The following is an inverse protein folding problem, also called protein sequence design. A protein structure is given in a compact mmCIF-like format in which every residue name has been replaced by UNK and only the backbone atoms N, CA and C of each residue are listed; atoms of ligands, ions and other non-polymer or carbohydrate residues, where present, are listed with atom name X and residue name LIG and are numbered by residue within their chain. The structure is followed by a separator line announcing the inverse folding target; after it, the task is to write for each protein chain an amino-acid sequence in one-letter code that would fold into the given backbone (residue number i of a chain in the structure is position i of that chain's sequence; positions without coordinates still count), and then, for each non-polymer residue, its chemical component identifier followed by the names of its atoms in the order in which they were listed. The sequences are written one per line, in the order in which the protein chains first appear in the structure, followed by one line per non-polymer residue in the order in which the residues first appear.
data_IF_292629861789
#
_entry.id   IF_292629861789
#
_cell.length_a   1.000
_cell.length_b   1.000
_cell.length_c   1.000
_cell.angle_alpha   90.00
_cell.angle_beta   90.00
_cell.angle_gamma   90.00
#
_symmetry.space_group_name_H-M   'P 1'
#
loop_
_entity.id
_entity.type
_entity.pdbx_description
1 polymer ?
#
# COMPACT_ATOMS: atom_id res chain seq x y z
N UNK A 1 -0.77 34.75 -17.24
CA UNK A 1 -0.10 33.54 -17.16
C UNK A 1 -0.66 32.52 -16.90
N UNK A 2 -1.19 31.72 -18.03
CA UNK A 2 -1.80 30.63 -17.36
C UNK A 2 -1.19 29.77 -16.87
N UNK A 3 -1.65 29.07 -15.65
CA UNK A 3 -0.76 27.63 -15.04
C UNK A 3 -1.10 26.56 -15.69
N UNK A 4 0.07 25.99 -16.36
CA UNK A 4 -0.20 24.81 -16.65
C UNK A 4 -0.79 23.65 -15.81
N UNK A 5 -1.45 23.14 -16.53
CA UNK A 5 -2.22 22.26 -14.97
C UNK A 5 -1.52 20.53 -15.42
N UNK A 6 -0.65 20.85 -14.85
CA UNK A 6 0.00 18.99 -15.53
C UNK A 6 -1.09 17.91 -15.14
N UNK A 7 -1.37 17.07 -15.56
CA UNK A 7 -1.82 16.14 -14.98
C UNK A 7 -1.01 15.03 -15.09
N UNK A 8 -1.05 14.79 -13.97
CA UNK A 8 0.27 13.61 -13.39
C UNK A 8 -0.76 12.27 -13.88
N UNK A 9 -0.48 11.83 -14.98
CA UNK A 9 -0.57 10.78 -15.36
C UNK A 9 -0.13 9.60 -14.39
N UNK A 10 -0.54 8.34 -13.44
CA UNK A 10 -0.34 7.31 -13.01
C UNK A 10 0.38 6.72 -13.77
N UNK A 11 1.71 6.49 -13.33
CA UNK A 11 2.94 5.70 -14.01
C UNK A 11 2.24 4.37 -13.31
N UNK A 12 1.67 3.14 -13.99
CA UNK A 12 1.41 2.15 -13.11
C UNK A 12 2.88 1.11 -13.00
N UNK A 13 2.81 1.47 -11.97
CA UNK A 13 4.75 0.56 -11.38
C UNK A 13 4.42 -1.10 -11.93
N UNK A 14 4.04 -1.66 -12.77
CA UNK A 14 3.94 -2.85 -12.76
C UNK A 14 4.99 -3.35 -14.14
N UNK A 15 5.64 -2.76 -14.98
CA UNK A 15 6.32 -3.00 -15.74
C UNK A 15 7.89 -1.61 -15.56
N UNK A 16 8.20 -1.52 -14.35
CA UNK A 16 9.54 -0.30 -14.72
C UNK A 16 10.73 -1.22 -15.61
N UNK A 17 10.96 0.19 -16.20
CA UNK A 17 11.94 -0.65 -17.18
C UNK A 17 13.06 -0.75 -16.13
N UNK A 18 13.93 -1.69 -16.44
CA UNK A 18 15.11 -2.12 -15.73
C UNK A 18 16.11 -2.92 -16.19
N UNK A 19 17.38 -2.62 -16.30
CA UNK A 19 18.16 -3.15 -16.84
C UNK A 19 19.18 -4.65 -15.75
N UNK A 20 19.46 -5.35 -16.14
CA UNK A 20 20.37 -6.30 -14.83
C UNK A 20 21.56 -5.89 -14.71
N UNK A 21 22.32 -6.32 -14.11
CA UNK A 21 24.05 -5.76 -13.37
C UNK A 21 24.29 -7.41 -14.42
N UNK A 22 23.70 -8.54 -15.06
CA UNK A 22 24.15 -9.28 -15.82
C UNK A 22 24.25 -8.65 -17.33
N UNK A 23 23.40 -8.10 -17.59
CA UNK A 23 23.01 -8.08 -18.97
C UNK A 23 24.13 -6.35 -19.12
N UNK A 24 24.24 -5.50 -18.05
CA UNK A 24 25.63 -4.32 -17.87
C UNK A 24 27.05 -5.16 -17.99
N UNK A 25 26.82 -6.15 -17.04
CA UNK A 25 27.88 -7.58 -17.19
C UNK A 25 28.81 -7.32 -19.42
N UNK A 26 27.81 -8.40 -19.69
CA UNK A 26 27.88 -8.14 -21.01
C UNK A 26 27.90 -7.70 -21.84
N UNK A 27 27.44 -6.18 -21.45
CA UNK A 27 27.18 -5.24 -22.55
C UNK A 27 28.79 -4.51 -22.69
N UNK A 28 29.48 -4.38 -21.52
CA UNK A 28 30.27 -3.84 -20.53
C UNK A 28 32.05 -4.51 -20.82
N UNK A 29 31.33 -5.71 -21.11
CA UNK A 29 32.43 -6.72 -21.44
C UNK A 29 33.05 -6.93 -19.76
N UNK A 30 33.06 -6.62 -18.80
CA UNK A 30 33.40 -6.50 -17.54
C UNK A 30 33.13 -8.11 -16.86
N UNK A 31 33.60 -8.51 -15.80
CA UNK A 31 33.27 -9.23 -14.66
C UNK A 31 32.20 -9.15 -13.97
N UNK A 32 30.88 -9.95 -14.24
CA UNK A 32 30.02 -9.57 -13.37
C UNK A 32 29.70 -9.38 -11.70
N UNK A 33 30.78 -10.32 -11.09
CA UNK A 33 31.59 -9.68 -9.78
C UNK A 33 32.05 -8.08 -9.55
N UNK A 34 32.54 -7.51 -10.30
CA UNK A 34 33.36 -6.11 -10.58
C UNK A 34 31.86 -5.53 -10.65
N UNK A 35 31.09 -5.61 -11.70
CA UNK A 35 29.39 -4.80 -11.78
C UNK A 35 28.58 -4.59 -10.33
N UNK A 36 28.60 -6.07 -10.06
CA UNK A 36 28.15 -5.86 -8.36
C UNK A 36 28.53 -5.39 -7.56
N UNK A 37 30.13 -5.14 -7.50
CA UNK A 37 30.72 -4.33 -7.03
C UNK A 37 31.03 -2.93 -6.56
N UNK A 38 30.66 -2.10 -8.19
CA UNK A 38 30.44 -1.01 -8.45
C UNK A 38 29.16 -0.33 -7.77
N UNK A 39 27.72 -1.95 -8.60
CA UNK A 39 26.84 -1.21 -7.66
C UNK A 39 26.52 -1.02 -6.26
N UNK A 40 26.95 -1.92 -5.63
CA UNK A 40 27.18 -1.56 -4.13
C UNK A 40 27.87 -0.39 -3.58
N UNK A 41 28.58 -0.07 -4.00
CA UNK A 41 29.34 1.24 -3.96
C UNK A 41 28.67 2.16 -4.35
N UNK A 42 27.84 2.12 -5.70
CA UNK A 42 27.44 3.43 -6.12
C UNK A 42 26.03 3.61 -5.22
N UNK A 43 25.55 2.65 -4.82
CA UNK A 43 24.25 2.28 -4.25
C UNK A 43 24.23 3.27 -2.44
N UNK A 44 25.40 2.22 -2.16
CA UNK A 44 25.85 3.22 -0.79
C UNK A 44 26.18 4.35 -0.70
N UNK A 45 26.47 5.14 -1.79
CA UNK A 45 27.10 6.52 -1.90
C UNK A 45 25.59 7.41 -2.39
N UNK A 46 25.09 7.09 -2.85
CA UNK A 46 23.68 7.56 -3.06
C UNK A 46 22.91 7.45 -1.96
N UNK A 47 22.65 6.44 -0.78
CA UNK A 47 21.88 6.23 0.76
C UNK A 47 20.82 5.47 -0.18
N UNK A 48 20.61 4.97 -1.27
CA UNK A 48 19.83 3.75 -1.26
C UNK A 48 19.89 2.57 -1.20
N UNK A 49 19.22 2.02 -0.73
CA UNK A 49 19.21 0.27 0.28
C UNK A 49 19.31 -0.64 -0.83
N UNK A 50 20.64 -1.00 -0.30
CA UNK A 50 20.74 -2.74 -1.31
C UNK A 50 19.59 -3.72 -1.75
N UNK A 51 18.57 -3.63 -0.35
CA UNK A 51 17.83 -4.37 -0.83
C UNK A 51 16.72 -4.48 -1.72
N UNK A 52 16.30 -3.08 -2.15
CA UNK A 52 15.30 -1.82 -2.96
C UNK A 52 15.67 -2.58 -4.37
N UNK A 53 16.52 -3.27 -5.00
CA UNK A 53 17.56 -3.79 -6.38
C UNK A 53 18.16 -5.49 -6.32
N UNK A 54 17.63 -5.71 -5.27
CA UNK A 54 18.36 -7.15 -5.50
C UNK A 54 17.63 -8.19 -5.80
N UNK A 55 18.26 -9.41 -6.64
CA UNK A 55 17.73 -9.85 -7.61
C UNK A 55 18.66 -11.34 -7.52
N UNK A 56 18.56 -12.37 -7.57
CA UNK A 56 19.14 -13.82 -8.19
C UNK A 56 18.72 -14.33 -9.39
N UNK A 57 19.83 -14.69 -9.94
CA UNK A 57 19.69 -15.49 -11.36
C UNK A 57 20.73 -17.24 -10.98
N UNK A 58 20.43 -17.69 -11.94
CA UNK A 58 20.43 -19.62 -11.83
C UNK A 58 21.56 -19.03 -12.91
N UNK A 59 23.20 -19.57 -12.55
CA UNK A 59 24.09 -19.53 -13.92
C UNK A 59 24.22 -21.43 -14.59
N UNK A 60 23.92 -21.17 -15.64
CA UNK A 60 23.88 -22.00 -16.34
C UNK A 60 24.83 -23.22 -16.61
N UNK A 61 26.28 -22.92 -15.56
CA UNK A 61 27.65 -23.42 -16.11
C UNK A 61 27.31 -24.68 -14.59
N UNK A 62 26.69 -24.11 -13.63
CA UNK A 62 26.92 -24.88 -11.72
C UNK A 62 25.58 -25.14 -11.36
N UNK A 63 24.30 -24.76 -11.85
CA UNK A 63 22.87 -24.70 -11.92
C UNK A 63 22.93 -24.17 -10.12
N UNK A 64 23.96 -23.06 -9.97
CA UNK A 64 23.83 -22.61 -8.65
C UNK A 64 23.08 -21.37 -8.21
N UNK A 65 22.48 -20.88 -7.29
CA UNK A 65 22.07 -19.09 -7.60
C UNK A 65 23.38 -18.29 -7.12
N UNK A 66 23.01 -16.87 -7.67
CA UNK A 66 23.94 -15.78 -7.42
C UNK A 66 23.26 -14.68 -7.05
N UNK A 67 23.85 -13.82 -6.53
CA UNK A 67 22.90 -12.34 -6.69
C UNK A 67 23.29 -11.62 -7.83
N UNK A 68 22.04 -10.73 -8.72
CA UNK A 68 22.02 -10.10 -9.97
C UNK A 68 21.61 -8.89 -8.85
N UNK A 69 21.65 -7.41 -9.38
CA UNK A 69 20.45 -6.26 -9.19
C UNK A 69 20.14 -5.61 -10.73
N UNK A 70 18.74 -5.14 -10.59
CA UNK A 70 17.82 -4.69 -10.81
C UNK A 70 17.79 -3.49 -11.22
N UNK A 71 18.48 -2.46 -12.16
CA UNK A 71 19.05 -1.18 -11.88
C UNK A 71 17.79 -0.25 -12.33
N UNK A 72 16.86 0.63 -12.27
CA UNK A 72 16.12 1.52 -13.29
C UNK A 72 16.97 2.62 -13.53
N UNK A 73 16.68 2.88 -14.83
CA UNK A 73 17.36 4.23 -15.81
C UNK A 73 18.29 4.68 -15.35
N UNK A 74 17.50 5.57 -13.96
CA UNK A 74 18.74 6.81 -13.20
C UNK A 74 19.96 6.39 -12.75
N UNK A 75 19.79 5.03 -11.89
CA UNK A 75 20.71 4.10 -11.51
C UNK A 75 21.70 3.57 -12.52
N UNK A 76 21.54 2.99 -13.10
CA UNK A 76 21.97 2.50 -14.75
C UNK A 76 22.99 3.61 -15.17
N UNK A 77 22.32 4.72 -15.69
CA UNK A 77 23.20 5.66 -16.30
C UNK A 77 24.37 6.29 -15.11
N UNK A 78 24.14 6.34 -13.51
CA UNK A 78 25.12 6.81 -12.74
C UNK A 78 26.19 5.85 -12.37
N UNK A 79 25.85 5.13 -12.42
CA UNK A 79 26.66 3.40 -12.81
C UNK A 79 27.63 3.83 -13.89
N UNK A 80 27.27 3.79 -14.66
CA UNK A 80 28.11 4.09 -16.28
C UNK A 80 28.58 5.41 -16.32
N UNK A 81 27.71 6.35 -16.14
CA UNK A 81 29.38 7.67 -15.65
C UNK A 81 30.81 7.65 -15.34
N UNK A 82 30.77 6.86 -14.31
CA UNK A 82 32.35 6.25 -13.77
C UNK A 82 32.73 5.24 -14.94
N UNK A 83 32.53 4.62 -15.99
CA UNK A 83 33.23 3.69 -16.76
C UNK A 83 33.19 4.60 -17.75
N UNK A 84 34.28 3.44 -18.71
CA UNK A 84 35.29 4.39 -19.80
C UNK A 84 34.03 4.62 -21.17
N UNK A 85 34.59 5.67 -21.56
CA UNK A 85 33.28 6.46 -22.71
C UNK A 85 32.53 5.52 -23.71
N UNK A 86 33.70 4.08 -24.16
CA UNK A 86 33.23 3.15 -25.56
C UNK A 86 32.13 2.36 -24.67
N UNK A 87 32.26 1.74 -23.34
CA UNK A 87 31.41 1.33 -22.53
C UNK A 87 29.78 2.14 -21.76
N UNK A 88 30.17 3.23 -22.29
CA UNK A 88 28.48 3.88 -21.44
C UNK A 88 28.38 4.09 -22.52
N UNK A 89 28.53 4.36 -24.17
CA UNK A 89 27.78 4.52 -25.03
C UNK A 89 26.94 3.17 -25.25
N UNK A 90 27.41 1.80 -25.28
CA UNK A 90 26.81 0.89 -25.45
C UNK A 90 25.31 0.21 -24.48
N UNK A 91 25.65 0.99 -22.91
CA UNK A 91 24.69 1.08 -22.22
C UNK A 91 23.83 1.37 -22.69
N UNK A 92 24.01 2.90 -22.79
CA UNK A 92 22.91 4.19 -23.47
C UNK A 92 22.47 3.50 -24.73
N UNK A 93 22.98 2.71 -25.63
CA UNK A 93 22.35 2.44 -26.79
C UNK A 93 20.98 1.38 -26.15
N UNK A 94 21.81 0.49 -25.45
CA UNK A 94 20.74 -0.78 -24.94
C UNK A 94 19.39 -0.09 -24.16
N UNK A 95 19.66 1.09 -23.64
CA UNK A 95 18.43 1.76 -22.92
C UNK A 95 17.60 2.50 -24.06
N UNK A 96 18.16 3.35 -24.63
CA UNK A 96 17.56 3.88 -26.68
C UNK A 96 16.55 2.71 -26.80
N UNK A 97 16.78 1.67 -27.10
CA UNK A 97 16.21 -0.03 -27.55
C UNK A 97 14.84 -0.51 -26.40
N UNK A 98 15.05 -0.34 -25.18
CA UNK A 98 14.47 -1.12 -24.24
C UNK A 98 13.22 0.03 -24.53
N UNK A 99 13.75 1.33 -24.23
CA UNK A 99 12.78 2.93 -24.12
C UNK A 99 12.22 2.93 -25.71
N UNK A 100 12.43 2.33 -26.83
CA UNK A 100 11.79 2.49 -27.95
C UNK A 100 10.83 0.84 -28.33
N UNK A 101 11.30 0.34 -27.63
CA UNK A 101 10.20 -1.18 -27.51
C UNK A 101 8.93 -0.90 -26.77
N UNK A 102 9.23 -0.26 -25.75
CA UNK A 102 8.43 -0.03 -24.68
C UNK A 102 7.51 1.31 -24.60
N UNK A 103 7.54 2.12 -25.56
CA UNK A 103 7.27 3.23 -26.19
C UNK A 103 5.78 2.84 -26.72
N UNK A 104 4.52 3.22 -26.60
CA UNK A 104 3.81 2.98 -26.90
C UNK A 104 3.36 2.84 -28.38
N UNK A 105 3.41 1.70 -29.26
CA UNK A 105 3.21 1.59 -30.81
C UNK A 105 2.21 2.61 -31.25
N UNK A 106 2.88 4.16 -31.39
CA UNK A 106 2.24 5.01 -32.60
C UNK A 106 1.79 4.69 -33.23
N UNK A 107 0.71 4.79 -34.24
CA UNK A 107 0.09 4.13 -35.44
C UNK A 107 0.81 5.19 -36.27
N UNK A 108 1.60 3.87 -37.59
CA UNK A 108 2.26 4.81 -38.22
C UNK A 108 1.74 5.56 -39.42
N UNK A 109 0.29 5.08 -40.00
CA UNK A 109 -0.56 5.57 -40.56
C UNK A 109 -1.68 6.26 -39.89
N UNK A 110 -2.33 7.58 -40.90
CA UNK A 110 -3.38 7.89 -40.12
C UNK A 110 -4.89 6.82 -40.11
N UNK A 111 -4.42 6.18 -41.46
CA UNK A 111 -5.72 5.24 -40.94
C UNK A 111 -6.03 4.14 -40.20
N UNK A 112 -4.67 3.80 -39.55
CA UNK A 112 -4.30 2.86 -38.56
C UNK A 112 -4.73 3.36 -37.19
N UNK A 113 -4.73 4.47 -37.33
CA UNK A 113 -4.84 6.12 -35.81
C UNK A 113 -6.48 6.15 -36.02
N UNK A 114 -7.48 6.31 -36.66
CA UNK A 114 -8.46 6.12 -36.70
C UNK A 114 -9.23 4.95 -36.86
N UNK A 115 -8.68 3.85 -36.94
CA UNK A 115 -9.32 2.83 -36.43
C UNK A 115 -9.35 2.05 -35.05
N UNK A 116 -7.96 2.32 -34.33
CA UNK A 116 -7.81 2.45 -33.76
C UNK A 116 -8.22 3.62 -32.18
N UNK A 117 -8.87 4.65 -32.49
CA UNK A 117 -9.63 5.50 -31.96
C UNK A 117 -11.19 5.24 -31.69
N UNK A 118 -11.42 4.65 -32.49
CA UNK A 118 -12.45 4.47 -32.93
C UNK A 118 -13.01 3.02 -32.10
N UNK A 119 -12.10 2.06 -32.02
CA UNK A 119 -12.35 0.96 -31.02
C UNK A 119 -12.48 1.38 -29.57
N UNK A 120 -10.80 2.92 -29.62
CA UNK A 120 -11.08 3.01 -28.05
C UNK A 120 -12.45 3.93 -27.46
N UNK A 121 -12.94 4.87 -28.21
CA UNK A 121 -14.05 4.99 -28.43
C UNK A 121 -15.22 3.53 -28.20
N UNK A 122 -15.53 3.18 -28.72
CA UNK A 122 -16.23 2.12 -28.22
C UNK A 122 -16.35 1.27 -27.37
N UNK A 123 -14.99 1.07 -26.87
CA UNK A 123 -14.58 0.24 -25.05
C UNK A 123 -15.20 1.21 -24.12
N UNK A 124 -14.78 2.58 -24.53
CA UNK A 124 -14.91 4.04 -23.53
C UNK A 124 -16.49 3.87 -23.20
N UNK A 125 -17.45 3.98 -24.57
CA UNK A 125 -19.24 3.83 -24.55
C UNK A 125 -19.37 3.00 -23.34
N UNK A 126 -19.08 1.34 -24.01
CA UNK A 126 -19.52 0.36 -23.29
C UNK A 126 -19.30 0.40 -22.05
N UNK A 127 -17.75 0.80 -21.10
CA UNK A 127 -17.53 0.90 -19.81
C UNK A 127 -18.50 2.54 -19.13
N UNK A 128 -18.66 3.28 -19.88
CA UNK A 128 -19.53 3.85 -19.51
C UNK A 128 -21.28 3.53 -19.41
N UNK A 129 -21.35 2.82 -20.47
CA UNK A 129 -23.02 2.12 -20.36
C UNK A 129 -23.01 1.31 -19.13
N UNK A 130 -21.92 0.72 -18.85
CA UNK A 130 -21.64 -0.65 -17.50
C UNK A 130 -21.94 0.69 -16.93
N UNK A 131 -21.08 1.71 -16.33
CA UNK A 131 -21.21 2.02 -15.13
C UNK A 131 -22.64 3.14 -15.06
N UNK A 132 -23.04 3.45 -15.82
CA UNK A 132 -24.35 4.11 -16.03
C UNK A 132 -25.45 3.01 -15.43
N UNK A 133 -25.15 1.69 -15.89
CA UNK A 133 -26.16 0.65 -15.34
C UNK A 133 -26.10 0.53 -13.71
N UNK A 134 -24.77 0.66 -13.20
CA UNK A 134 -24.16 0.32 -11.91
C UNK A 134 -24.79 1.64 -10.97
N UNK A 135 -24.70 2.91 -11.49
CA UNK A 135 -25.07 4.20 -10.76
C UNK A 135 -26.42 4.13 -9.56
N UNK A 136 -27.53 3.50 -10.14
CA UNK A 136 -28.31 3.54 -9.48
C UNK A 136 -28.36 2.09 -8.55
N UNK A 137 -28.01 1.55 -8.26
CA UNK A 137 -27.13 0.56 -7.75
C UNK A 137 -26.51 1.11 -6.42
N UNK A 138 -25.47 2.19 -7.40
CA UNK A 138 -24.66 2.45 -6.12
C UNK A 138 -25.40 3.79 -5.05
N UNK A 139 -26.42 4.53 -6.03
CA UNK A 139 -27.17 5.31 -5.11
C UNK A 139 -28.17 4.94 -3.79
N UNK A 140 -28.85 3.65 -4.63
CA UNK A 140 -29.73 3.04 -3.58
C UNK A 140 -28.97 2.31 -2.34
N UNK A 141 -27.24 2.02 -2.15
CA UNK A 141 -26.46 1.39 -1.46
C UNK A 141 -26.06 2.81 -0.83
N UNK A 142 -25.75 4.04 -1.33
CA UNK A 142 -25.73 5.05 -0.58
C UNK A 142 -26.53 5.37 0.34
N UNK A 143 -27.56 5.60 0.08
CA UNK A 143 -29.03 6.01 0.49
C UNK A 143 -29.42 4.82 1.68
N UNK A 144 -29.15 3.86 1.61
CA UNK A 144 -29.11 2.69 2.42
C UNK A 144 -28.21 3.17 3.52
N UNK A 145 -27.15 3.28 3.21
CA UNK A 145 -25.83 3.43 3.90
C UNK A 145 -25.90 4.60 4.78
N UNK A 146 -27.11 5.63 4.46
CA UNK A 146 -26.97 7.32 4.75
C UNK A 146 -28.36 7.17 5.88
N UNK A 147 -28.76 5.94 5.99
CA UNK A 147 -30.16 5.98 6.98
C UNK A 147 -29.33 6.29 8.48
N UNK A 148 -29.83 6.66 9.19
CA UNK A 148 -29.74 7.20 10.53
C UNK A 148 -29.28 5.98 11.64
N UNK A 149 -28.14 5.85 11.94
CA UNK A 149 -27.83 4.88 13.25
C UNK A 149 -26.34 4.55 13.71
N UNK A 150 -25.99 4.56 14.55
CA UNK A 150 -24.59 4.71 15.35
C UNK A 150 -24.59 3.13 15.70
N UNK A 151 -23.53 2.42 15.59
CA UNK A 151 -23.31 1.18 16.20
C UNK A 151 -21.92 1.28 16.74
N UNK A 152 -22.04 0.41 17.90
CA UNK A 152 -21.30 0.11 19.18
C UNK A 152 -20.19 -1.41 18.31
N UNK A 153 -18.59 -0.85 18.74
CA UNK A 153 -17.21 -1.72 17.78
C UNK A 153 -18.01 -3.29 17.79
N UNK A 154 -19.14 -3.82 18.92
CA UNK A 154 -19.21 -5.14 19.10
C UNK A 154 -20.29 -5.65 17.79
N UNK A 155 -21.65 -4.66 17.69
CA UNK A 155 -22.64 -4.86 16.94
C UNK A 155 -22.03 -4.50 15.62
N UNK A 156 -20.98 -4.11 14.89
CA UNK A 156 -20.75 -2.88 13.74
C UNK A 156 -19.78 -4.57 13.48
N UNK A 157 -19.00 -5.21 14.28
CA UNK A 157 -18.20 -6.58 14.02
C UNK A 157 -19.22 -7.47 13.58
N UNK A 158 -20.10 -7.87 14.20
CA UNK A 158 -21.85 -8.51 14.12
C UNK A 158 -22.13 -8.34 13.17
N UNK A 159 -22.81 -7.14 12.49
CA UNK A 159 -23.31 -6.99 11.31
C UNK A 159 -21.67 -6.81 9.94
N UNK A 160 -20.96 -6.91 10.34
CA UNK A 160 -19.85 -7.36 9.31
C UNK A 160 -19.60 -8.84 9.45
N UNK A 161 -20.79 -9.47 9.71
CA UNK A 161 -20.10 -10.94 10.17
C UNK A 161 -18.59 -11.25 10.60
N UNK A 162 -17.76 -10.45 11.46
CA UNK A 162 -16.38 -10.67 11.67
C UNK A 162 -16.56 -11.31 13.44
N UNK A 163 -15.12 -11.57 13.79
CA UNK A 163 -15.12 -11.94 15.39
C UNK A 163 -14.51 -10.58 15.63
N UNK A 164 -15.43 -9.82 17.04
CA UNK A 164 -15.25 -8.89 17.56
C UNK A 164 -13.60 -8.54 17.72
N UNK A 165 -12.38 -9.65 18.03
CA UNK A 165 -11.42 -9.20 18.26
C UNK A 165 -10.85 -9.17 17.13
N UNK A 166 -10.69 -9.79 16.29
CA UNK A 166 -10.38 -10.11 14.59
C UNK A 166 -11.01 -8.57 14.16
N UNK A 167 -11.96 -7.87 14.45
CA UNK A 167 -12.59 -6.77 13.29
C UNK A 167 -12.00 -5.69 14.39
N UNK A 168 -11.96 -5.54 15.90
CA UNK A 168 -11.07 -4.64 16.58
C UNK A 168 -9.99 -4.46 16.10
N UNK A 169 -9.17 -5.64 16.18
CA UNK A 169 -7.88 -5.45 15.43
C UNK A 169 -7.09 -4.94 14.50
N UNK A 170 -8.30 -5.46 13.41
CA UNK A 170 -8.34 -4.87 11.93
C UNK A 170 -8.37 -3.42 12.02
N UNK A 171 -9.33 -2.96 12.41
CA UNK A 171 -9.62 -1.42 12.60
C UNK A 171 -8.57 -0.56 13.08
N UNK A 172 -7.64 -0.55 14.11
CA UNK A 172 -6.58 -0.68 14.47
C UNK A 172 -5.38 -0.68 13.71
N UNK A 173 -5.22 -1.60 12.95
CA UNK A 173 -4.05 -1.49 11.60
C UNK A 173 -4.51 -0.66 10.76
N UNK A 174 -6.18 -0.24 10.40
CA UNK A 174 -6.41 0.67 9.24
C UNK A 174 -6.89 1.96 9.77
N UNK A 175 -5.84 2.04 11.25
CA UNK A 175 -5.86 3.61 11.66
C UNK A 175 -7.57 4.17 11.65
N UNK A 176 -8.58 3.37 12.19
CA UNK A 176 -9.87 3.76 12.11
C UNK A 176 -9.64 4.18 13.92
N UNK A 177 -9.05 3.08 15.07
CA UNK A 177 -8.97 3.01 15.91
C UNK A 177 -7.71 3.92 16.51
N UNK A 178 -7.80 3.63 17.76
CA UNK A 178 -6.17 3.58 18.81
C UNK A 178 -6.49 3.44 19.79
N UNK A 179 -5.87 3.22 20.50
CA UNK A 179 -5.78 2.75 21.77
C UNK A 179 -4.90 4.18 22.48
N UNK A 180 -5.78 4.44 23.84
CA UNK A 180 -5.11 5.62 24.63
C UNK A 180 -4.08 5.29 25.59
N UNK A 181 -2.89 5.63 25.77
CA UNK A 181 -1.88 5.49 26.16
C UNK A 181 -1.91 5.33 27.97
N UNK A 182 -3.06 6.49 28.79
CA UNK A 182 -2.46 6.38 29.87
C UNK A 182 -4.35 5.61 30.24
N UNK A 183 -5.19 5.56 29.65
CA UNK A 183 -6.23 4.62 30.01
C UNK A 183 -7.00 3.26 29.60
N UNK A 184 -5.99 2.93 28.28
CA UNK A 184 -5.89 1.54 27.39
C UNK A 184 -7.24 1.59 26.99
N UNK A 185 -8.11 2.46 26.49
CA UNK A 185 -9.66 2.85 25.99
C UNK A 185 -9.23 3.56 24.94
N UNK A 186 -10.23 2.40 23.86
CA UNK A 186 -10.14 2.26 22.56
C UNK A 186 -10.67 4.06 21.90
N UNK A 187 -9.97 4.67 21.25
CA UNK A 187 -11.10 5.96 20.47
C UNK A 187 -10.75 6.19 19.11
N UNK A 188 -11.87 6.89 18.74
CA UNK A 188 -11.84 7.15 16.97
C UNK A 188 -10.62 8.35 16.51
N UNK A 189 -10.43 7.66 15.37
CA UNK A 189 -9.50 8.92 14.73
C UNK A 189 -10.44 10.43 14.51
N UNK A 190 -9.70 11.41 14.89
CA UNK A 190 -10.64 12.45 14.54
C UNK A 190 -11.05 12.84 13.05
N UNK A 191 -10.03 12.09 12.03
CA UNK A 191 -10.26 12.35 10.39
C UNK A 191 -11.50 11.47 10.31
N UNK A 192 -11.55 10.43 10.65
CA UNK A 192 -12.75 9.47 10.82
C UNK A 192 -14.60 10.16 11.24
N UNK A 193 -13.93 10.58 12.19
CA UNK A 193 -15.08 11.79 13.01
C UNK A 193 -15.12 13.19 11.90
N UNK A 194 -14.39 13.50 11.47
CA UNK A 194 -14.88 14.51 10.77
C UNK A 194 -15.21 14.38 9.19
N UNK A 195 -15.15 13.27 8.95
CA UNK A 195 -15.70 12.42 8.05
C UNK A 195 -17.11 11.98 7.38
N UNK A 196 -17.25 11.82 8.98
CA UNK A 196 -18.77 11.33 9.53
C UNK A 196 -19.27 9.64 9.13
N UNK A 197 -18.01 9.30 9.96
CA UNK A 197 -17.84 7.87 9.51
C UNK A 197 -17.51 6.99 10.55
N UNK A 198 -17.27 7.44 11.89
CA UNK A 198 -17.38 7.81 13.31
C UNK A 198 -17.94 8.86 13.76
N UNK A 199 -18.64 8.19 15.01
CA UNK A 199 -18.69 9.58 16.28
C UNK A 199 -18.31 9.00 17.62
N UNK A 200 -17.91 10.14 18.46
CA UNK A 200 -17.32 10.07 19.76
C UNK A 200 -18.96 10.52 20.66
N UNK A 201 -19.16 9.30 20.94
CA UNK A 201 -20.68 8.71 22.40
C UNK A 201 -20.04 9.39 23.79
N UNK A 202 -19.78 10.73 24.33
CA UNK A 202 -20.35 10.89 25.83
C UNK A 202 -21.03 9.82 26.80
N UNK A 203 -19.99 8.80 27.18
CA UNK A 203 -20.92 7.79 28.46
C UNK A 203 -19.91 8.42 29.77
N UNK A 204 -21.05 8.16 30.74
CA UNK A 204 -20.47 8.51 32.02
C UNK A 204 -20.23 6.68 32.77
N UNK A 205 -18.91 7.02 33.13
CA UNK A 205 -18.68 5.80 33.54
C UNK A 205 -17.92 6.31 35.20
N UNK A 206 -18.90 5.20 36.03
CA UNK A 206 -19.06 5.71 37.23
C UNK A 206 -17.72 4.78 37.68
N UNK A 207 -16.70 4.84 38.69
CA UNK A 207 -15.41 4.36 39.10
C UNK A 207 -16.01 4.68 40.76
N UNK A 208 -15.42 3.75 41.69
CA UNK A 208 -15.35 3.78 43.04
C UNK A 208 -15.18 5.33 43.69
N UNK A 209 -16.21 6.13 43.99
CA UNK A 209 -16.03 7.35 44.70
C UNK A 209 -16.29 8.81 43.62
N UNK A 210 -15.80 8.10 41.68
CA UNK A 210 -16.32 9.46 40.29
C UNK A 210 -16.78 9.06 39.83
N UNK A 211 -17.11 10.55 38.94
CA UNK A 211 -17.92 10.15 38.06
C UNK A 211 -17.04 10.84 36.62
N UNK A 212 -16.83 10.14 35.67
CA UNK A 212 -15.71 10.43 34.63
C UNK A 212 -16.50 10.05 33.23
N UNK A 213 -16.72 11.61 32.80
CA UNK A 213 -17.54 11.19 31.01
C UNK A 213 -15.84 11.01 30.37
N UNK A 214 -16.54 9.78 29.25
CA UNK A 214 -15.48 8.98 28.60
C UNK A 214 -16.41 8.79 26.91
N UNK A 215 -15.26 9.22 26.54
CA UNK A 215 -15.84 9.19 24.70
C UNK A 215 -15.42 7.32 24.20
N UNK A 216 -16.86 6.86 24.15
CA UNK A 216 -16.95 5.53 23.67
C UNK A 216 -17.03 5.60 21.83
N UNK A 217 -16.28 5.00 21.33
CA UNK A 217 -16.26 5.00 19.63
C UNK A 217 -17.83 4.05 19.22
N UNK A 218 -18.35 5.01 18.37
CA UNK A 218 -19.86 4.36 17.43
C UNK A 218 -19.34 4.59 16.16
N UNK A 219 -19.75 3.31 15.17
CA UNK A 219 -19.65 3.94 14.08
C UNK A 219 -20.72 3.99 13.21
N UNK A 220 -20.87 4.86 12.47
CA UNK A 220 -22.45 5.36 11.68
C UNK A 220 -22.60 3.94 10.63
N UNK A 221 -23.50 4.08 10.06
CA UNK A 221 -24.00 3.04 8.72
C UNK A 221 -22.51 3.29 7.87
N UNK A 222 -22.76 4.56 7.28
CA UNK A 222 -22.04 5.34 6.20
C UNK A 222 -20.45 4.70 6.73
N UNK A 223 -19.97 4.65 8.02
CA UNK A 223 -18.96 3.98 8.76
C UNK A 223 -18.78 2.66 7.77
N UNK A 224 -19.81 1.70 8.51
CA UNK A 224 -19.81 0.75 8.07
C UNK A 224 -19.79 -0.20 6.95
N UNK A 225 -20.54 0.72 6.07
CA UNK A 225 -20.49 0.47 4.34
C UNK A 225 -19.12 0.76 3.73
N UNK A 226 -18.23 1.42 4.37
CA UNK A 226 -16.95 1.82 3.99
C UNK A 226 -16.13 0.71 4.48
N UNK A 227 -16.15 0.60 5.89
CA UNK A 227 -15.43 -0.61 6.37
C UNK A 227 -15.98 -2.02 5.35
N UNK A 228 -16.96 -1.88 5.51
CA UNK A 228 -17.31 -3.78 4.49
C UNK A 228 -16.90 -4.09 3.31
N UNK A 229 -16.77 -2.80 2.50
CA UNK A 229 -15.46 -2.48 1.28
C UNK A 229 -14.21 -2.64 1.28
N UNK A 230 -13.69 -1.97 2.40
CA UNK A 230 -12.29 -2.09 2.90
C UNK A 230 -12.02 -3.95 3.15
N UNK A 231 -12.73 -4.00 4.21
CA UNK A 231 -12.57 -5.30 5.00
C UNK A 231 -12.68 -6.83 4.56
N UNK A 232 -13.32 -6.24 3.33
CA UNK A 232 -14.47 -7.52 2.63
C UNK A 232 -15.20 -9.03 3.85
N UNK A 233 -15.44 -9.61 2.76
CA UNK A 233 -15.71 -10.86 4.09
C UNK A 233 -15.12 -11.32 4.76
N UNK A 234 -15.71 -11.98 6.19
CA UNK A 234 -14.56 -12.67 7.14
C UNK A 234 -13.99 -13.51 6.53
N UNK A 235 -12.58 -13.98 6.96
CA UNK A 235 -11.91 -14.22 6.51
C UNK A 235 -11.86 -15.88 7.29
N UNK A 236 -12.38 -17.10 6.41
CA UNK A 236 -12.62 -18.32 6.76
C UNK A 236 -11.61 -18.77 7.73
N UNK A 237 -11.91 -19.52 8.63
CA UNK A 237 -10.38 -20.36 9.64
C UNK A 237 -9.90 -21.16 9.05
N UNK A 238 -8.53 -20.39 8.19
CA UNK A 238 -7.90 -21.95 7.57
C UNK A 238 -6.45 -21.24 6.86
N UNK A 239 -6.61 -19.71 6.58
CA UNK A 239 -5.29 -19.44 5.90
C UNK A 239 -4.74 -18.56 6.73
N UNK A 240 -3.71 -19.29 7.69
CA UNK A 240 -2.63 -18.88 8.29
C UNK A 240 -2.31 -17.68 7.38
N UNK A 241 -2.51 -16.29 8.53
CA UNK A 241 -1.37 -15.15 8.53
C UNK A 241 -0.24 -15.39 9.08
N UNK A 242 0.95 -15.24 8.64
CA UNK A 242 2.63 -15.60 8.89
C UNK A 242 2.58 -14.72 10.28
N UNK A 243 3.17 -15.99 11.75
CA UNK A 243 3.42 -15.52 12.65
C UNK A 243 4.38 -14.80 12.86
N UNK A 244 4.15 -13.93 12.45
CA UNK A 244 5.68 -12.73 13.34
C UNK A 244 5.35 -11.41 13.94
N UNK A 245 5.78 -11.63 15.28
CA UNK A 245 5.54 -10.79 16.58
C UNK A 245 4.93 -10.69 17.85
N UNK A 246 5.01 -11.95 17.72
CA UNK A 246 5.03 -12.18 19.64
C UNK A 246 6.06 -11.46 20.10
N UNK A 247 5.96 -10.42 20.35
CA UNK A 247 6.86 -10.26 21.54
C UNK A 247 6.54 -10.20 22.97
N UNK A 248 6.41 -11.11 23.85
CA UNK A 248 6.20 -11.15 24.79
C UNK A 248 5.96 -9.76 25.91
N UNK A 249 4.77 -9.13 26.36
CA UNK A 249 4.79 -8.70 27.33
C UNK A 249 4.86 -9.53 28.59
N UNK A 250 5.38 -9.53 29.36
CA UNK A 250 5.49 -10.17 30.88
C UNK A 250 4.25 -9.11 31.48
N UNK A 251 3.11 -9.91 32.33
CA UNK A 251 2.50 -9.39 33.07
C UNK A 251 2.81 -8.28 34.12
N UNK A 252 2.70 -7.11 34.36
CA UNK A 252 3.26 -6.27 35.42
C UNK A 252 2.61 -7.03 36.79
N UNK A 253 3.23 -7.50 37.92
CA UNK A 253 2.39 -7.74 38.96
C UNK A 253 1.56 -6.72 39.66
N UNK A 254 0.26 -7.26 40.00
CA UNK A 254 -0.95 -6.36 40.55
C UNK A 254 0.10 -6.27 42.41
N UNK A 255 0.22 -5.06 42.44
CA UNK A 255 0.84 -4.58 44.05
C UNK A 255 -0.63 -4.39 44.58
N UNK A 256 -0.96 -5.61 45.52
CA UNK A 256 -1.53 -5.57 46.65
C UNK A 256 -1.38 -4.01 47.34
N UNK A 257 -2.10 -3.37 47.62
CA UNK A 257 -2.14 -2.15 48.69
C UNK A 257 -2.29 -2.78 50.12
N UNK A 258 -1.81 -3.55 50.84
CA UNK A 258 -2.03 -3.15 51.98
C UNK A 258 -2.47 -2.06 53.15
N UNK A 259 -2.87 -2.33 54.22
CA UNK A 259 -3.79 -0.94 54.67
C UNK A 259 -2.73 -0.35 55.99
N UNK A 260 -2.94 0.57 56.49
CA UNK A 260 -2.61 1.41 57.61
C UNK A 260 -3.75 1.66 58.26
N UNK A 261 -3.52 1.45 59.45
CA UNK A 261 -4.79 1.36 60.54
C UNK A 261 -4.26 2.88 61.37
N UNK A 262 -5.04 3.20 62.25
CA UNK A 262 -5.37 4.90 62.38
C UNK A 262 -4.91 5.44 63.44
N UNK A 263 -4.59 6.33 63.74
CA UNK A 263 -4.40 7.29 65.08
C UNK A 263 -5.55 8.11 65.22
#
# INVERSE_FOLDING_TARGET
MPAFNTLSVPVSTENALTMSSLEIAKLTGKRHDHVVRDIEKMLGDVGEGLPKFGDTYTNPQNGQEYRCYKLPRDLTYNLVLGYRADLRLKVVRRWMELETQQAPALPKTYAEALLEAGRLAQERDKLVEEKRALEPKVVALDRLASLEGVHNLRSAAQQCGWPERKFINRLIELGWLYTHSVTGRKCAYADKIKAGLMESKNVEVRRTGYVEGVGQPMITQKGLAKIRTIIGDAPVEGTVLPAELAQKATPRPFAHRSGATPT
#
